data_IF_764363900595
#
_entry.id   IF_764363900595
#
_cell.length_a   1.000
_cell.length_b   1.000
_cell.length_c   1.000
_cell.angle_alpha   90.00
_cell.angle_beta   90.00
_cell.angle_gamma   90.00
#
_symmetry.space_group_name_H-M   'P 1'
#
loop_
_entity.id
_entity.type
_entity.pdbx_description
1 polymer ?
#
# COMPACT_ATOMS: atom_id res chain seq x y z
N UNK A 1 -7.67 47.18 -15.07
CA UNK A 1 -7.80 46.11 -14.42
C UNK A 1 -8.78 44.91 -14.93
N UNK A 2 -7.54 44.15 -15.68
CA UNK A 2 -7.74 42.66 -16.00
C UNK A 2 -7.54 41.26 -14.85
N UNK A 3 -8.52 41.02 -13.60
CA UNK A 3 -8.03 40.38 -12.68
C UNK A 3 -8.45 38.82 -13.66
N UNK A 4 -6.76 38.17 -13.80
CA UNK A 4 -7.12 37.04 -14.20
C UNK A 4 -7.32 36.07 -13.09
N UNK A 5 -8.60 35.20 -12.92
CA UNK A 5 -8.59 34.18 -11.89
C UNK A 5 -8.22 32.99 -12.41
N UNK A 6 -7.14 32.64 -11.76
CA UNK A 6 -6.28 31.32 -11.58
C UNK A 6 -7.30 30.38 -11.50
N UNK A 7 -8.29 29.50 -12.00
CA UNK A 7 -8.73 28.52 -10.94
C UNK A 7 -7.77 27.44 -11.14
N UNK A 8 -7.20 27.24 -9.95
CA UNK A 8 -6.91 26.37 -9.23
C UNK A 8 -7.26 24.98 -9.18
N UNK A 9 -7.40 23.94 -10.36
CA UNK A 9 -7.78 23.04 -10.14
C UNK A 9 -7.15 22.09 -9.41
N UNK A 10 -7.50 21.70 -8.49
CA UNK A 10 -7.45 20.43 -7.56
C UNK A 10 -7.80 19.08 -8.13
N UNK A 11 -6.83 18.31 -8.48
CA UNK A 11 -6.88 17.34 -8.94
C UNK A 11 -6.35 15.98 -7.67
N UNK A 12 -7.03 14.99 -7.10
CA UNK A 12 -7.06 13.88 -6.15
C UNK A 12 -6.76 12.89 -6.80
N UNK A 13 -5.24 12.24 -6.63
CA UNK A 13 -4.42 10.95 -7.35
C UNK A 13 -5.48 9.93 -6.62
N UNK A 14 -5.84 9.88 -5.37
CA UNK A 14 -6.00 8.85 -4.67
C UNK A 14 -6.62 9.49 -3.05
N UNK A 15 -7.93 9.03 -3.08
CA UNK A 15 -8.39 9.39 -2.03
C UNK A 15 -8.50 8.09 -0.60
N UNK A 16 -9.02 8.86 0.39
CA UNK A 16 -8.51 8.15 1.33
C UNK A 16 -7.58 7.46 1.63
N UNK A 17 -6.64 8.11 1.97
CA UNK A 17 -5.25 8.03 2.01
C UNK A 17 -4.55 8.14 4.05
N UNK A 18 -4.26 7.26 4.47
CA UNK A 18 -3.62 7.47 5.35
C UNK A 18 -2.40 8.07 6.03
N UNK A 19 -1.46 7.23 5.26
CA UNK A 19 0.02 7.65 5.29
C UNK A 19 0.91 7.60 3.52
N UNK A 20 1.48 8.68 3.22
CA UNK A 20 2.06 8.61 1.99
C UNK A 20 3.85 8.87 2.69
N UNK A 21 4.54 8.00 1.66
CA UNK A 21 5.77 8.36 1.63
C UNK A 21 6.20 8.65 0.31
N UNK A 22 7.02 9.56 -0.16
CA UNK A 22 7.99 9.57 -1.09
C UNK A 22 9.55 9.55 -0.98
N UNK A 23 9.91 8.37 -2.23
CA UNK A 23 11.42 8.24 -2.02
C UNK A 23 11.51 8.15 -3.51
N UNK A 24 12.36 8.67 -3.90
CA UNK A 24 12.56 9.39 -5.50
C UNK A 24 11.73 9.04 -6.14
N UNK A 25 11.33 8.18 -7.45
CA UNK A 25 10.27 8.48 -8.58
C UNK A 25 9.04 7.48 -7.48
N UNK A 26 9.40 7.18 -6.55
CA UNK A 26 8.56 6.56 -5.97
C UNK A 26 7.31 7.38 -5.36
N UNK A 27 6.38 7.08 -4.79
CA UNK A 27 5.16 7.66 -4.04
C UNK A 27 4.38 5.98 -3.33
N UNK A 28 4.51 6.11 -2.23
CA UNK A 28 3.75 4.86 -1.63
C UNK A 28 2.55 5.28 -0.61
N UNK A 29 1.72 4.93 -0.45
CA UNK A 29 -0.08 5.49 0.10
C UNK A 29 -0.57 4.40 0.53
N UNK A 30 -1.07 4.44 1.80
CA UNK A 30 -1.68 3.44 2.93
C UNK A 30 -3.31 3.98 2.96
N UNK A 31 -4.20 2.75 2.40
CA UNK A 31 -5.85 3.74 2.90
C UNK A 31 -6.23 2.29 3.52
N UNK A 32 -7.24 2.47 3.94
CA UNK A 32 -7.90 1.47 4.40
C UNK A 32 -9.55 1.23 3.83
N UNK A 33 -9.67 0.02 3.72
CA UNK A 33 -11.11 -0.29 3.31
C UNK A 33 -11.67 -0.99 3.87
N UNK A 34 -13.08 -0.89 4.17
CA UNK A 34 -13.87 -1.25 4.97
C UNK A 34 -14.41 -2.95 4.29
N UNK A 35 -14.18 -3.60 4.89
CA UNK A 35 -14.78 -4.68 4.41
C UNK A 35 -15.81 -5.46 4.86
N UNK A 36 -17.32 -5.74 4.08
CA UNK A 36 -18.33 -6.43 5.10
C UNK A 36 -18.53 -7.95 4.82
N UNK A 37 -18.32 -7.93 6.20
CA UNK A 37 -18.76 -9.94 6.05
C UNK A 37 -19.75 -10.28 6.36
N UNK A 38 -20.57 -10.94 5.13
CA UNK A 38 -22.11 -11.31 4.44
C UNK A 38 -22.32 -12.21 6.05
N UNK A 39 -21.14 -13.28 6.51
CA UNK A 39 -21.45 -14.55 7.31
C UNK A 39 -21.44 -13.54 8.50
N UNK A 40 -20.64 -12.94 9.65
CA UNK A 40 -20.71 -12.76 10.52
C UNK A 40 -21.69 -11.15 10.19
N UNK A 41 -22.51 -11.52 10.77
CA UNK A 41 -23.11 -9.64 10.84
C UNK A 41 -22.82 -8.84 12.30
N UNK A 42 -22.19 -7.44 11.55
CA UNK A 42 -21.47 -7.00 12.20
C UNK A 42 -19.98 -6.69 12.69
N UNK A 43 -19.18 -7.46 11.60
CA UNK A 43 -18.07 -7.53 11.74
C UNK A 43 -17.63 -6.36 10.73
N UNK A 44 -16.87 -5.61 10.24
CA UNK A 44 -16.37 -4.30 9.63
C UNK A 44 -15.18 -4.53 9.97
N UNK A 45 -14.49 -5.65 8.81
CA UNK A 45 -12.78 -5.30 8.93
C UNK A 45 -11.98 -4.28 8.37
N UNK A 46 -11.25 -3.92 8.87
CA UNK A 46 -10.55 -2.16 7.74
C UNK A 46 -8.96 -2.86 7.73
N UNK A 47 -9.25 -3.39 6.44
CA UNK A 47 -7.81 -3.84 5.90
C UNK A 47 -7.00 -2.63 4.85
N UNK A 48 -5.62 -2.46 6.12
CA UNK A 48 -4.85 -1.54 4.90
C UNK A 48 -4.76 -1.88 3.44
N UNK A 49 -4.35 -1.52 2.46
CA UNK A 49 -3.98 -1.38 1.55
C UNK A 49 -2.96 -0.83 1.29
N UNK A 50 -1.70 -0.96 0.55
CA UNK A 50 -0.34 -0.45 -0.16
C UNK A 50 -0.99 -0.11 -1.35
N UNK A 51 -0.72 1.11 -2.01
CA UNK A 51 -0.88 1.32 -3.20
C UNK A 51 0.64 2.34 -3.89
N UNK A 52 0.83 2.67 -4.88
CA UNK A 52 2.29 2.76 -5.72
C UNK A 52 1.94 3.64 -6.79
N UNK A 53 2.78 4.75 -6.42
CA UNK A 53 2.72 5.76 -8.00
C UNK A 53 3.98 5.91 -8.22
N UNK A 54 4.27 5.65 -9.63
CA UNK A 54 5.69 5.40 -9.68
C UNK A 54 6.19 7.03 -11.24
N UNK A 55 6.86 7.29 -11.14
CA UNK A 55 6.81 8.58 -12.00
C UNK A 55 6.21 9.78 -12.26
N UNK A 56 5.39 9.82 -11.05
CA UNK A 56 3.92 10.43 -10.85
C UNK A 56 3.01 9.69 -12.07
N UNK A 57 2.90 8.66 -12.46
CA UNK A 57 1.58 7.93 -12.87
C UNK A 57 0.91 7.93 -11.97
N UNK A 58 -0.47 7.45 -12.49
CA UNK A 58 -1.52 6.89 -11.63
C UNK A 58 -1.12 5.80 -10.85
N UNK A 59 -1.99 6.04 -9.46
CA UNK A 59 -1.67 4.74 -8.63
C UNK A 59 -2.24 3.88 -8.43
N UNK A 60 -1.59 2.27 -8.70
CA UNK A 60 -1.95 1.24 -8.82
C UNK A 60 -1.88 -0.24 -7.17
N UNK A 61 -2.54 -0.44 -6.74
CA UNK A 61 -2.25 -1.27 -5.69
C UNK A 61 -1.85 -2.74 -6.01
N UNK A 62 -0.82 -2.45 -4.95
CA UNK A 62 -0.02 -3.74 -4.82
C UNK A 62 -0.16 -5.28 -4.93
N UNK A 63 -0.08 -6.55 -5.33
CA UNK A 63 -0.72 -7.39 -4.98
C UNK A 63 0.45 -8.15 -3.93
N UNK A 64 0.22 -8.56 -2.71
CA UNK A 64 0.68 -9.20 -1.86
C UNK A 64 0.56 -10.46 -2.12
N UNK A 65 1.25 -11.23 -2.67
CA UNK A 65 1.60 -12.83 -1.94
C UNK A 65 2.16 -13.61 -0.90
N UNK A 66 0.97 -13.74 -0.18
CA UNK A 66 1.16 -14.46 0.94
C UNK A 66 1.08 -16.06 0.75
N UNK A 67 2.09 -16.37 0.15
CA UNK A 67 2.38 -17.97 0.27
C UNK A 67 2.73 -18.43 1.19
N UNK A 68 1.93 -19.69 1.51
CA UNK A 68 1.83 -20.33 3.53
C UNK A 68 1.13 -20.24 4.31
N UNK A 69 0.95 -19.04 4.96
CA UNK A 69 -0.21 -18.85 5.75
C UNK A 69 -1.58 -18.47 5.84
N UNK A 70 -1.96 -18.43 4.65
CA UNK A 70 -3.51 -18.80 4.58
C UNK A 70 -3.91 -17.20 4.96
N UNK A 71 -5.66 -17.10 4.58
CA UNK A 71 -6.31 -16.20 5.53
C UNK A 71 -6.36 -16.07 6.97
N UNK A 72 -5.14 -15.86 7.29
CA UNK A 72 -4.94 -16.03 8.95
C UNK A 72 -4.34 -14.78 9.39
N UNK A 73 -3.15 -14.47 8.56
CA UNK A 73 -1.93 -13.11 9.07
C UNK A 73 -3.09 -11.69 8.77
N UNK A 74 -3.51 -11.18 9.48
CA UNK A 74 -4.17 -9.68 9.37
C UNK A 74 -3.12 -8.64 9.62
N UNK A 75 -2.65 -8.07 8.08
CA UNK A 75 -1.81 -6.99 8.40
C UNK A 75 -1.98 -5.64 9.24
N UNK A 76 -1.31 -4.89 9.57
CA UNK A 76 -1.57 -3.71 10.32
C UNK A 76 -0.69 -2.68 10.11
N UNK A 77 0.58 -2.88 9.42
CA UNK A 77 1.25 -1.60 8.81
C UNK A 77 2.33 -2.47 7.37
N UNK A 78 2.49 -1.28 6.55
CA UNK A 78 3.15 -1.55 6.05
C UNK A 78 4.36 -0.25 5.68
N UNK A 79 5.91 -1.39 5.69
CA UNK A 79 7.12 -0.17 5.35
C UNK A 79 8.33 -0.72 4.88
N UNK A 80 8.40 1.11 4.21
CA UNK A 80 9.07 0.40 3.38
C UNK A 80 10.75 0.53 3.97
N UNK A 81 11.51 -0.52 3.74
CA UNK A 81 13.00 -0.95 4.56
C UNK A 81 13.95 -0.23 3.27
N UNK A 82 13.33 -0.71 2.30
CA UNK A 82 14.63 -0.28 1.09
C UNK A 82 14.05 -0.04 -0.35
N UNK A 83 14.87 0.81 -1.80
CA UNK A 83 14.34 0.22 -2.75
C UNK A 83 15.74 0.30 -3.27
N UNK A 84 15.90 -0.65 -4.60
CA UNK A 84 16.63 -0.35 -5.39
C UNK A 84 16.30 -0.24 -6.71
N UNK A 85 17.12 -0.20 -8.13
CA UNK A 85 16.58 -0.41 -9.00
C UNK A 85 16.11 -1.39 -9.98
N UNK A 86 15.83 -2.53 -9.59
CA UNK A 86 14.81 -3.98 -9.58
C UNK A 86 13.97 -4.24 -8.75
N UNK A 87 14.02 -3.67 -7.25
CA UNK A 87 13.39 -4.27 -6.34
C UNK A 87 12.82 -3.03 -5.08
N UNK A 88 11.79 -3.68 -4.48
CA UNK A 88 11.44 -2.90 -3.01
C UNK A 88 11.48 -3.71 -1.78
N UNK A 89 11.81 -3.12 -1.01
CA UNK A 89 12.12 -4.27 0.33
C UNK A 89 11.11 -3.61 1.23
N UNK A 90 10.05 -4.65 1.29
CA UNK A 90 8.55 -4.50 2.31
C UNK A 90 8.81 -5.07 3.22
N UNK A 91 8.72 -3.89 4.80
CA UNK A 91 8.17 -5.42 5.93
C UNK A 91 6.47 -5.02 6.09
N UNK A 92 5.94 -5.81 6.73
CA UNK A 92 4.26 -6.24 6.38
C UNK A 92 4.68 -6.77 8.30
N UNK A 93 3.97 -5.66 8.92
CA UNK A 93 3.82 -6.07 10.55
C UNK A 93 2.12 -6.80 10.73
N UNK A 94 1.85 -7.64 10.97
CA UNK A 94 0.35 -8.35 11.40
C UNK A 94 0.03 -8.02 12.99
N UNK A 95 -1.05 -7.98 13.39
CA UNK A 95 -1.88 -7.97 14.40
C UNK A 95 -1.08 -8.90 15.40
N UNK A 96 -0.60 -10.07 15.09
CA UNK A 96 -0.09 -11.05 16.23
C UNK A 96 1.12 -10.39 16.94
N UNK A 97 1.82 -9.14 16.02
CA UNK A 97 3.16 -9.07 16.29
C UNK A 97 4.50 -9.39 15.55
N UNK A 98 3.74 -10.20 14.56
CA UNK A 98 4.70 -11.01 13.27
C UNK A 98 5.14 -10.02 12.66
N UNK A 99 6.55 -9.75 12.02
CA UNK A 99 6.85 -8.80 10.86
C UNK A 99 7.35 -9.66 10.28
N UNK A 100 6.84 -10.07 8.64
CA UNK A 100 7.76 -10.51 7.69
C UNK A 100 7.98 -9.46 6.65
N UNK A 101 9.35 -9.94 6.03
CA UNK A 101 9.85 -9.44 4.85
C UNK A 101 9.41 -9.59 3.43
N UNK A 102 9.17 -8.91 2.50
CA UNK A 102 8.43 -9.28 1.13
C UNK A 102 9.81 -8.47 0.44
N UNK A 103 9.57 -8.85 -0.46
CA UNK A 103 10.19 -8.34 -2.00
C UNK A 103 9.98 -8.09 -3.48
N UNK A 104 9.56 -7.04 -3.94
CA UNK A 104 8.95 -6.77 -4.70
C UNK A 104 9.57 -7.72 -6.42
N UNK A 105 8.54 -8.02 -7.32
CA UNK A 105 9.28 -8.48 -8.64
C UNK A 105 9.47 -6.95 -9.44
N UNK A 106 10.38 -7.27 -10.34
CA UNK A 106 10.66 -5.40 -11.23
C UNK A 106 9.90 -5.11 -11.52
N UNK A 107 8.73 -5.63 -11.73
CA UNK A 107 7.59 -4.44 -12.47
C UNK A 107 7.18 -3.73 -11.11
N UNK A 108 7.34 -3.98 -9.46
CA UNK A 108 6.94 -3.19 -8.99
C UNK A 108 5.27 -3.65 -8.38
N UNK A 109 4.77 -4.58 -8.78
CA UNK A 109 3.15 -5.02 -8.54
C UNK A 109 3.13 -6.06 -7.89
N UNK A 110 3.97 -6.94 -7.36
CA UNK A 110 3.77 -7.84 -6.84
C UNK A 110 5.30 -8.34 -5.67
N UNK A 111 4.82 -8.20 -4.80
CA UNK A 111 5.31 -8.51 -3.54
C UNK A 111 5.38 -10.32 -3.13
N UNK A 112 6.56 -10.94 -3.08
CA UNK A 112 6.72 -12.37 -2.41
C UNK A 112 7.25 -12.10 -1.15
N UNK A 113 6.80 -13.28 -0.60
CA UNK A 113 7.53 -13.37 0.88
C UNK A 113 8.98 -13.82 0.56
N UNK A 114 9.98 -13.19 1.46
CA UNK A 114 11.10 -13.57 1.48
C UNK A 114 12.10 -13.86 2.77
N UNK A 115 11.64 -13.27 3.70
CA UNK A 115 12.02 -13.68 5.23
C UNK A 115 10.44 -13.94 6.48
N UNK A 116 10.28 -14.52 7.13
CA UNK A 116 10.24 -14.16 7.87
C UNK A 116 10.30 -15.09 9.06
N UNK A 117 9.69 -14.08 10.85
CA UNK A 117 10.13 -14.56 11.61
C UNK A 117 9.17 -14.50 12.88
#
# INVERSE_FOLDING_TARGET
DHHLKHHHTVHTWLPNVEKVSIKNRFIFATRHINLYSHNNKNKTYSMPELWISIDRQPFFKVQILESDFGDILEPVNYFIVDITDVAIFLCITYRNGQTNLYISNADFDKFTLSLDN
#
